data_IF_600183137292
#
_entry.id   IF_600183137292
#
_cell.length_a   1.000
_cell.length_b   1.000
_cell.length_c   1.000
_cell.angle_alpha   90.00
_cell.angle_beta   90.00
_cell.angle_gamma   90.00
#
_symmetry.space_group_name_H-M   'P 1'
#
loop_
_entity.id
_entity.type
_entity.pdbx_description
1 polymer ?
#
# COMPACT_ATOMS: atom_id res chain seq x y z
N UNK A 1 -10.21 -57.20 -44.41
CA UNK A 1 -8.77 -56.62 -44.28
C UNK A 1 -8.91 -56.34 -42.98
N UNK A 2 -7.77 -56.51 -42.52
CA UNK A 2 -7.40 -55.74 -41.16
C UNK A 2 -6.65 -54.57 -40.64
N UNK A 3 -7.25 -54.01 -39.62
CA UNK A 3 -6.34 -52.73 -38.85
C UNK A 3 -7.41 -51.48 -38.02
N UNK A 4 -7.19 -51.17 -37.21
CA UNK A 4 -7.95 -51.09 -35.77
C UNK A 4 -8.29 -49.65 -35.60
N UNK A 5 -8.88 -49.50 -34.18
CA UNK A 5 -8.06 -47.90 -33.91
C UNK A 5 -9.21 -47.35 -32.88
N UNK A 6 -8.86 -47.90 -31.09
CA UNK A 6 -9.36 -46.77 -30.32
C UNK A 6 -9.89 -45.65 -30.06
N UNK A 7 -10.75 -45.50 -29.45
CA UNK A 7 -11.53 -44.74 -29.01
C UNK A 7 -10.88 -44.04 -27.78
N UNK A 8 -10.44 -42.53 -27.91
CA UNK A 8 -10.79 -42.43 -26.51
C UNK A 8 -11.62 -40.80 -26.66
N UNK A 9 -12.50 -40.66 -25.72
CA UNK A 9 -12.86 -39.17 -25.00
C UNK A 9 -12.25 -38.10 -25.45
N UNK A 10 -12.70 -36.68 -25.71
CA UNK A 10 -12.05 -35.47 -25.39
C UNK A 10 -13.14 -34.90 -24.14
N UNK A 11 -12.11 -35.64 -23.14
CA UNK A 11 -12.05 -34.95 -21.72
C UNK A 11 -10.63 -34.09 -21.56
N UNK A 12 -10.32 -33.47 -22.22
CA UNK A 12 -9.40 -32.57 -22.33
C UNK A 12 -9.32 -31.41 -21.75
N UNK A 13 -8.98 -31.14 -20.51
CA UNK A 13 -9.19 -30.23 -19.46
C UNK A 13 -8.32 -29.26 -20.09
N UNK A 14 -8.74 -28.11 -20.02
CA UNK A 14 -8.33 -26.55 -20.68
C UNK A 14 -7.24 -26.78 -19.65
N UNK A 15 -5.64 -26.50 -19.02
CA UNK A 15 -5.23 -26.45 -18.60
C UNK A 15 -5.08 -24.43 -18.69
N UNK A 16 -5.35 -24.04 -17.31
CA UNK A 16 -5.91 -22.73 -17.04
C UNK A 16 -4.25 -22.22 -17.21
N UNK A 17 -4.00 -21.21 -18.23
CA UNK A 17 -2.39 -20.97 -18.45
C UNK A 17 -2.60 -19.82 -17.12
N UNK A 18 -2.37 -20.33 -15.64
CA UNK A 18 -1.93 -19.28 -15.06
C UNK A 18 -0.30 -19.15 -15.39
N UNK A 19 -0.40 -18.16 -16.46
CA UNK A 19 0.88 -17.46 -16.53
C UNK A 19 0.53 -16.60 -15.77
N UNK A 20 1.74 -16.23 -14.82
CA UNK A 20 1.98 -14.96 -14.74
C UNK A 20 0.82 -13.37 -14.54
N UNK A 21 0.47 -13.67 -13.43
CA UNK A 21 0.38 -12.69 -12.86
C UNK A 21 1.01 -11.75 -11.92
N UNK A 22 2.48 -12.11 -12.67
CA UNK A 22 3.51 -10.92 -12.48
C UNK A 22 3.18 -9.44 -12.94
N UNK A 23 2.48 -8.96 -12.38
CA UNK A 23 2.59 -7.31 -12.34
C UNK A 23 2.98 -6.41 -11.70
N UNK A 24 4.03 -6.97 -11.06
CA UNK A 24 5.01 -6.05 -10.28
C UNK A 24 5.09 -4.67 -11.42
N UNK A 25 4.24 -4.25 -11.70
CA UNK A 25 4.19 -2.72 -12.16
C UNK A 25 4.12 -1.69 -10.64
N UNK A 26 4.81 -1.70 -9.67
CA UNK A 26 5.34 -0.81 -8.55
C UNK A 26 6.66 -0.80 -8.61
N UNK A 27 7.42 -0.62 -9.80
CA UNK A 27 9.02 0.37 -9.84
C UNK A 27 8.69 1.62 -10.37
N UNK A 28 8.91 2.37 -9.96
CA UNK A 28 10.08 3.00 -9.02
C UNK A 28 9.72 3.76 -8.00
N UNK A 29 10.01 3.69 -6.97
CA UNK A 29 10.98 4.37 -6.15
C UNK A 29 12.67 4.28 -5.95
N UNK A 30 13.04 4.91 -6.82
CA UNK A 30 14.70 5.34 -6.07
C UNK A 30 14.92 6.55 -7.16
N UNK A 31 15.31 7.39 -6.41
CA UNK A 31 17.37 7.63 -6.47
C UNK A 31 17.32 8.52 -5.07
N UNK A 32 16.36 8.64 -4.58
CA UNK A 32 16.23 9.29 -2.95
C UNK A 32 16.19 8.68 -1.75
N UNK A 33 16.40 7.25 -1.13
CA UNK A 33 16.12 6.75 0.05
C UNK A 33 16.49 7.93 1.24
N UNK A 34 15.69 8.01 2.30
CA UNK A 34 15.93 8.51 3.19
C UNK A 34 15.55 10.25 3.05
N UNK A 35 13.99 10.54 3.59
CA UNK A 35 14.16 10.76 5.02
C UNK A 35 12.45 10.48 6.10
N UNK A 36 12.48 10.01 6.94
CA UNK A 36 11.22 10.09 7.93
C UNK A 36 12.40 9.68 9.23
N UNK A 37 12.49 10.98 9.79
CA UNK A 37 12.61 10.90 11.29
C UNK A 37 12.16 12.62 11.73
N UNK A 38 10.76 13.16 12.27
CA UNK A 38 10.21 14.36 12.49
C UNK A 38 9.64 14.65 10.84
N UNK A 39 8.92 13.67 10.47
CA UNK A 39 7.90 13.85 9.42
C UNK A 39 7.45 15.45 9.67
N UNK A 40 7.77 16.06 8.40
CA UNK A 40 6.88 16.98 8.24
C UNK A 40 6.04 17.19 6.94
N UNK A 41 4.59 17.45 7.79
CA UNK A 41 3.24 17.07 6.95
C UNK A 41 3.22 17.48 5.82
N UNK A 42 2.84 17.58 4.37
CA UNK A 42 2.84 18.48 3.42
C UNK A 42 1.92 19.44 3.67
N UNK A 43 2.09 20.81 3.28
CA UNK A 43 1.55 21.89 3.24
C UNK A 43 -0.22 21.73 2.52
N UNK A 44 -0.43 21.02 1.56
CA UNK A 44 -1.55 21.04 0.94
C UNK A 44 -2.29 19.58 1.53
N UNK A 45 -1.76 19.13 2.19
CA UNK A 45 -2.83 17.93 2.88
C UNK A 45 -3.15 18.59 4.34
N UNK A 46 -2.31 19.50 4.73
CA UNK A 46 -2.80 20.41 6.08
C UNK A 46 -3.82 21.23 5.81
N UNK A 47 -3.94 21.71 4.75
CA UNK A 47 -4.61 23.06 3.88
C UNK A 47 -6.39 21.66 3.59
N UNK A 48 -6.20 20.54 2.74
CA UNK A 48 -7.41 20.07 3.12
C UNK A 48 -7.76 19.55 3.66
N UNK A 49 -7.12 19.07 5.08
CA UNK A 49 -7.89 18.91 5.87
C UNK A 49 -8.32 19.80 7.11
N UNK A 50 -7.66 20.98 6.67
CA UNK A 50 -8.47 22.12 8.09
C UNK A 50 -9.61 22.64 7.20
N UNK A 51 -9.84 22.48 5.60
CA UNK A 51 -10.52 22.77 4.78
C UNK A 51 -12.32 22.29 4.91
N UNK A 52 -11.62 20.29 4.70
CA UNK A 52 -12.91 19.59 4.66
C UNK A 52 -13.48 19.23 6.31
N UNK A 53 -12.34 18.96 7.22
CA UNK A 53 -12.21 18.41 8.54
C UNK A 53 -12.40 19.43 9.67
N UNK A 54 -12.19 20.33 9.31
CA UNK A 54 -12.13 21.33 10.59
C UNK A 54 -10.83 21.32 11.36
N UNK A 55 -11.50 21.30 13.04
CA UNK A 55 -10.53 21.21 13.86
C UNK A 55 -10.13 19.12 13.55
N UNK A 56 -11.27 18.17 13.67
CA UNK A 56 -10.87 17.12 13.42
C UNK A 56 -9.04 17.08 12.30
N UNK A 57 -9.76 17.22 11.36
CA UNK A 57 -8.52 17.53 10.33
C UNK A 57 -7.43 18.01 10.55
N UNK A 58 -6.80 19.27 11.86
CA UNK A 58 -5.66 20.04 11.95
C UNK A 58 -5.52 18.76 13.68
N UNK A 59 -6.14 18.22 14.29
CA UNK A 59 -5.71 16.55 15.11
C UNK A 59 -5.46 15.48 14.70
N UNK A 60 -5.61 15.27 13.45
CA UNK A 60 -5.54 14.26 12.83
C UNK A 60 -4.04 14.82 11.64
N UNK A 61 -3.44 15.78 10.99
CA UNK A 61 -2.42 16.27 10.55
C UNK A 61 -1.34 16.76 11.71
N UNK A 62 -1.67 17.11 13.58
CA UNK A 62 -0.67 16.67 14.51
C UNK A 62 -0.08 15.84 14.64
N UNK A 63 -1.02 14.55 14.57
CA UNK A 63 -0.70 12.97 15.31
C UNK A 63 -0.33 12.33 13.84
N UNK A 64 -0.34 12.76 13.02
CA UNK A 64 0.61 12.09 11.57
C UNK A 64 1.81 11.52 11.93
N UNK A 65 2.75 12.39 12.49
CA UNK A 65 4.17 12.31 12.50
C UNK A 65 4.20 10.53 13.74
N UNK A 66 3.70 10.88 14.67
CA UNK A 66 3.41 10.05 15.94
C UNK A 66 2.95 8.93 15.51
N UNK A 67 2.07 9.15 14.59
CA UNK A 67 1.40 7.35 14.11
C UNK A 67 2.23 6.82 12.84
N UNK A 68 2.86 7.54 12.24
CA UNK A 68 3.90 6.95 11.12
C UNK A 68 5.02 6.22 12.13
N UNK A 69 5.72 7.28 13.52
CA UNK A 69 6.57 6.37 13.77
C UNK A 69 5.94 5.51 14.40
N UNK A 70 5.01 5.12 15.36
CA UNK A 70 4.55 4.09 15.75
C UNK A 70 4.30 2.93 14.84
N UNK A 71 4.23 3.04 13.56
CA UNK A 71 3.41 2.04 12.97
C UNK A 71 4.71 1.33 12.10
N UNK A 72 5.83 2.54 11.67
CA UNK A 72 7.01 1.90 11.73
C UNK A 72 7.99 1.33 12.66
N UNK A 73 8.04 1.21 14.17
CA UNK A 73 8.17 0.37 15.19
C UNK A 73 7.63 -0.74 15.15
N UNK A 74 6.09 -0.85 14.87
CA UNK A 74 5.51 -1.93 15.13
C UNK A 74 5.58 -2.81 14.23
N UNK A 75 5.29 -2.19 12.73
CA UNK A 75 5.71 -3.46 11.82
C UNK A 75 7.14 -3.26 11.03
N UNK A 76 8.06 -2.95 11.62
CA UNK A 76 9.65 -3.04 11.23
C UNK A 76 9.69 -2.28 9.80
N UNK A 77 8.81 -1.22 9.94
CA UNK A 77 9.16 -0.63 8.19
C UNK A 77 10.28 0.13 8.46
N UNK A 78 10.88 0.01 7.05
CA UNK A 78 12.11 1.24 6.55
C UNK A 78 11.54 2.14 5.66
N UNK A 79 11.72 3.47 5.92
CA UNK A 79 11.33 4.37 5.19
C UNK A 79 12.41 4.72 3.61
N UNK A 80 11.53 4.57 2.66
CA UNK A 80 12.08 4.38 1.29
C UNK A 80 11.89 5.81 -0.06
N UNK A 81 11.77 6.79 0.89
CA UNK A 81 11.80 8.14 0.08
C UNK A 81 11.09 9.51 1.12
N UNK A 82 10.86 10.50 0.27
CA UNK A 82 9.76 11.36 0.70
C UNK A 82 8.70 11.30 0.95
N UNK A 83 7.60 12.08 2.00
CA UNK A 83 6.62 11.79 1.97
C UNK A 83 5.28 12.40 0.97
N UNK A 84 4.52 11.71 0.91
CA UNK A 84 3.44 11.63 -0.82
C UNK A 84 2.45 12.33 -0.03
N UNK A 85 1.01 13.06 -0.51
CA UNK A 85 0.40 13.02 0.21
C UNK A 85 -0.87 12.90 -1.38
N UNK A 86 -2.39 12.68 -1.32
CA UNK A 86 -3.19 13.09 -1.88
C UNK A 86 -4.24 14.16 -0.96
N UNK A 87 -5.33 13.82 -1.55
CA UNK A 87 -6.34 14.85 -0.73
C UNK A 87 -6.63 15.21 0.34
N UNK A 88 -6.97 13.59 1.07
CA UNK A 88 -7.17 13.03 2.46
C UNK A 88 -6.23 12.64 2.86
N UNK A 89 -4.92 11.59 2.23
CA UNK A 89 -4.70 10.63 2.98
C UNK A 89 -2.87 11.41 2.92
N UNK A 90 -1.56 10.83 3.82
CA UNK A 90 -0.48 11.22 3.68
C UNK A 90 -0.21 9.55 3.17
N UNK A 91 1.20 9.45 2.73
CA UNK A 91 1.21 8.19 2.50
C UNK A 91 3.01 8.31 1.80
N UNK A 92 3.18 7.13 2.68
CA UNK A 92 4.73 7.26 3.23
C UNK A 92 4.96 5.48 2.08
N UNK A 93 6.04 6.17 1.54
CA UNK A 93 7.11 4.83 0.65
C UNK A 93 8.08 4.27 1.84
N UNK A 94 7.65 2.65 1.61
CA UNK A 94 8.33 2.03 2.59
C UNK A 94 8.80 0.68 2.25
N UNK A 95 9.87 -0.31 2.66
CA UNK A 95 10.03 -1.15 2.64
C UNK A 95 10.06 -1.79 4.04
N UNK A 96 9.87 -3.13 3.55
CA UNK A 96 9.50 -4.55 4.33
C UNK A 96 10.56 -5.51 4.40
N UNK A 97 11.20 -5.43 5.74
CA UNK A 97 12.48 -6.25 5.85
C UNK A 97 12.02 -7.71 6.25
N UNK A 98 11.23 -8.07 6.82
CA UNK A 98 10.43 -9.05 7.06
C UNK A 98 10.02 -10.05 5.95
N UNK A 99 9.90 -9.24 4.63
CA UNK A 99 9.41 -9.63 3.43
C UNK A 99 10.57 -9.47 2.10
N UNK A 100 11.90 -9.45 2.63
CA UNK A 100 13.28 -9.21 1.90
C UNK A 100 13.36 -8.20 1.28
N UNK A 101 13.22 -7.25 2.21
CA UNK A 101 13.14 -5.56 1.46
C UNK A 101 12.17 -5.35 0.07
N UNK A 102 11.07 -6.12 0.26
CA UNK A 102 9.92 -5.40 -0.40
C UNK A 102 9.55 -4.61 -0.46
N UNK A 103 8.96 -3.52 -1.58
CA UNK A 103 8.74 -1.92 -2.00
C UNK A 103 7.27 -2.20 -1.25
N UNK A 104 6.52 -1.46 -0.41
CA UNK A 104 5.35 -1.23 0.28
C UNK A 104 4.73 0.86 0.25
N UNK A 105 4.15 0.85 0.83
CA UNK A 105 3.75 1.84 1.03
C UNK A 105 2.75 1.88 2.26
N UNK A 106 2.93 3.01 3.63
CA UNK A 106 2.26 3.14 4.28
C UNK A 106 1.18 4.47 4.02
N UNK A 107 0.11 4.18 4.00
CA UNK A 107 -0.99 5.16 4.25
C UNK A 107 -1.69 5.76 5.51
N UNK A 108 -1.50 6.84 5.44
CA UNK A 108 -2.59 7.34 6.68
C UNK A 108 -3.63 8.27 6.53
N UNK A 109 -4.72 7.98 6.69
CA UNK A 109 -6.12 9.09 6.26
C UNK A 109 -6.88 8.98 7.52
N UNK A 110 -7.66 9.85 7.66
CA UNK A 110 -8.37 10.23 8.78
C UNK A 110 -9.90 9.35 8.68
N UNK A 111 -9.85 8.29 9.26
CA UNK A 111 -10.49 7.82 9.12
C UNK A 111 -12.25 8.68 9.57
N UNK A 112 -12.86 8.44 8.51
CA UNK A 112 -14.41 9.25 8.39
C UNK A 112 -15.17 8.17 9.32
N UNK A 113 -16.78 8.55 9.61
CA UNK A 113 -17.28 7.57 11.03
C UNK A 113 -18.23 6.53 9.49
N UNK A 114 -17.56 6.22 8.40
CA UNK A 114 -17.68 5.25 7.42
C UNK A 114 -16.63 4.11 7.48
N UNK A 115 -15.74 4.33 7.77
CA UNK A 115 -14.85 3.45 8.24
C UNK A 115 -14.07 2.74 9.45
N UNK A 116 -14.96 3.34 10.13
CA UNK A 116 -15.05 2.70 11.74
C UNK A 116 -15.46 1.13 11.89
N UNK A 117 -14.70 0.56 10.75
CA UNK A 117 -15.65 -0.84 10.59
C UNK A 117 -14.85 -2.32 9.34
N UNK A 118 -13.55 -1.68 9.18
CA UNK A 118 -12.59 -3.19 8.49
C UNK A 118 -10.99 -2.66 8.75
N UNK A 119 -11.42 -2.41 10.09
CA UNK A 119 -9.89 -3.42 11.10
C UNK A 119 -9.86 -4.36 11.83
N UNK A 120 -11.15 -5.32 12.10
CA UNK A 120 -11.09 -6.84 12.55
C UNK A 120 -11.97 -7.58 11.52
N UNK A 121 -11.71 -8.23 10.58
CA UNK A 121 -11.70 -9.79 10.02
C UNK A 121 -10.59 -10.55 9.45
#
# INVERSE_FOLDING_TARGET
MTQPGAFPHPDGHHPHHAGDLHEPGAGVPSPAGAPWPGLAVPPGLAASQARFNGARGRDFVAALPGRAARFREVWGLRPDGPAMHGTASLVLPVRLPAHGDAPAVLKLQLLDEESAGEGAA
#
